data_IF_427978071523
#
_entry.id   IF_427978071523
#
_cell.length_a   1.000
_cell.length_b   1.000
_cell.length_c   1.000
_cell.angle_alpha   90.00
_cell.angle_beta   90.00
_cell.angle_gamma   90.00
#
_symmetry.space_group_name_H-M   'P 1'
#
loop_
_entity.id
_entity.type
_entity.pdbx_description
1 polymer ?
#
# COMPACT_ATOMS: atom_id res chain seq x y z
N UNK A 1 2.65 5.73 -19.25
CA UNK A 1 2.02 7.12 -17.87
C UNK A 1 1.05 6.19 -17.70
N UNK A 2 0.91 6.22 -16.33
CA UNK A 2 0.40 6.05 -15.48
C UNK A 2 -1.58 5.77 -15.04
N UNK A 3 -1.57 6.99 -15.86
CA UNK A 3 -3.04 8.33 -16.26
C UNK A 3 -4.00 7.29 -16.34
N UNK A 4 -3.67 6.01 -17.17
CA UNK A 4 -4.78 5.13 -17.64
C UNK A 4 -4.97 4.06 -16.69
N UNK A 5 -4.76 4.12 -15.47
CA UNK A 5 -4.46 3.42 -14.43
C UNK A 5 -5.83 3.57 -13.39
N UNK A 6 -6.42 5.04 -13.34
CA UNK A 6 -7.15 5.74 -12.84
C UNK A 6 -8.71 4.86 -12.45
N UNK A 7 -9.15 4.71 -11.71
CA UNK A 7 -10.65 4.74 -11.56
C UNK A 7 -11.64 5.25 -12.68
N UNK A 8 -11.01 6.96 -12.91
CA UNK A 8 -11.38 8.06 -13.45
C UNK A 8 -11.66 7.81 -14.64
N UNK A 9 -10.10 7.23 -15.53
CA UNK A 9 -10.27 6.68 -16.99
C UNK A 9 -10.99 5.70 -17.38
N UNK A 10 -11.47 4.52 -16.65
CA UNK A 10 -11.99 3.38 -16.95
C UNK A 10 -12.10 2.28 -15.27
N UNK A 11 -13.88 2.10 -15.42
CA UNK A 11 -14.36 1.42 -14.68
C UNK A 11 -12.84 0.05 -14.19
N UNK A 12 -12.59 -0.24 -13.28
CA UNK A 12 -11.88 -1.66 -12.86
C UNK A 12 -13.13 -3.03 -12.78
N UNK A 13 -12.30 -4.03 -12.79
CA UNK A 13 -13.03 -5.18 -13.32
C UNK A 13 -13.68 -5.40 -11.90
N UNK A 14 -14.69 -6.24 -11.32
CA UNK A 14 -15.18 -6.28 -10.06
C UNK A 14 -14.22 -7.28 -9.11
N UNK A 15 -13.27 -8.26 -10.39
CA UNK A 15 -12.94 -9.35 -9.90
C UNK A 15 -11.59 -8.78 -8.72
N UNK A 16 -11.12 -7.59 -9.15
CA UNK A 16 -10.29 -6.73 -8.35
C UNK A 16 -10.66 -6.20 -7.02
N UNK A 17 -9.69 -6.34 -5.97
CA UNK A 17 -10.30 -5.79 -4.74
C UNK A 17 -10.17 -4.84 -4.50
N UNK A 18 -11.12 -3.53 -3.94
CA UNK A 18 -11.04 -2.31 -3.99
C UNK A 18 -9.60 -1.59 -3.80
N UNK A 19 -9.16 -2.43 -2.71
CA UNK A 19 -7.73 -1.56 -1.99
C UNK A 19 -6.74 -1.56 -3.20
N UNK A 20 -6.86 -2.46 -4.27
CA UNK A 20 -6.09 -2.32 -5.42
C UNK A 20 -6.13 -1.31 -6.79
N UNK A 21 -7.63 -0.33 -6.19
CA UNK A 21 -7.51 0.59 -7.08
C UNK A 21 -7.30 1.87 -6.76
N UNK A 22 -6.49 2.58 -7.95
CA UNK A 22 -6.16 3.50 -7.99
C UNK A 22 -4.15 3.63 -8.01
N UNK A 23 -4.08 2.62 -8.23
CA UNK A 23 -2.50 1.82 -7.92
C UNK A 23 -1.78 1.60 -9.38
N UNK A 24 -0.52 1.95 -9.60
CA UNK A 24 0.28 1.06 -10.73
C UNK A 24 -0.04 0.23 -11.56
N UNK A 25 -0.06 -0.04 -12.27
CA UNK A 25 -0.49 -1.27 -13.29
C UNK A 25 0.38 -2.40 -12.38
N UNK A 26 1.63 -2.34 -12.46
CA UNK A 26 2.89 -3.13 -11.68
C UNK A 26 2.32 -3.50 -10.43
N UNK A 27 1.80 -3.15 -9.71
CA UNK A 27 1.53 -3.17 -8.48
C UNK A 27 -0.18 -4.00 -8.13
N UNK A 28 -1.01 -3.50 -9.52
CA UNK A 28 -1.97 -4.05 -9.10
C UNK A 28 -1.65 -5.65 -9.53
N UNK A 29 -0.87 -5.73 -10.67
CA UNK A 29 -0.71 -6.71 -11.56
C UNK A 29 0.33 -7.92 -10.77
N UNK A 30 1.53 -7.41 -9.56
CA UNK A 30 2.34 -8.02 -8.52
C UNK A 30 0.49 -8.50 -7.77
N UNK A 31 0.29 -7.64 -6.99
CA UNK A 31 -1.02 -7.86 -6.43
C UNK A 31 -2.08 -8.82 -6.39
N UNK A 32 -2.47 -9.10 -7.80
CA UNK A 32 -3.73 -10.20 -8.48
C UNK A 32 -3.08 -11.30 -8.40
N UNK A 33 -1.76 -11.33 -8.56
CA UNK A 33 -1.15 -12.72 -9.09
C UNK A 33 -0.66 -13.32 -7.54
N UNK A 34 -0.43 -12.37 -6.76
CA UNK A 34 -0.27 -12.99 -5.29
C UNK A 34 -1.59 -13.44 -4.63
N UNK A 35 -2.45 -12.33 -4.82
CA UNK A 35 -4.07 -12.88 -4.38
C UNK A 35 -4.44 -14.25 -4.83
N UNK A 36 -4.32 -14.74 -6.54
CA UNK A 36 -4.46 -16.38 -6.83
C UNK A 36 -3.47 -17.10 -5.86
N UNK A 37 -2.19 -16.98 -5.89
CA UNK A 37 -1.56 -17.82 -5.21
C UNK A 37 -1.85 -18.38 -3.64
N UNK A 38 -2.49 -17.13 -3.53
CA UNK A 38 -2.93 -17.24 -1.62
C UNK A 38 -4.62 -17.30 -1.63
N UNK A 39 -4.85 -18.49 -2.54
CA UNK A 39 -6.20 -19.03 -2.74
C UNK A 39 -6.47 -20.53 -1.50
N UNK A 40 -5.23 -20.92 -2.09
CA UNK A 40 -5.06 -22.01 -1.15
C UNK A 40 -4.28 -22.46 0.04
N UNK A 41 -4.35 -21.24 0.65
CA UNK A 41 -4.22 -20.89 2.05
C UNK A 41 -5.07 -21.33 2.82
N UNK A 42 -5.15 -22.23 3.67
CA UNK A 42 -6.74 -22.10 5.22
C UNK A 42 -6.46 -21.19 5.86
N UNK A 43 -7.43 -21.17 6.45
CA UNK A 43 -7.22 -20.38 8.08
C UNK A 43 -6.31 -21.53 9.14
N UNK A 44 -6.39 -22.74 8.86
CA UNK A 44 -5.17 -23.76 9.66
C UNK A 44 -3.80 -23.58 9.23
N UNK A 45 -3.88 -23.26 8.09
CA UNK A 45 -2.36 -22.48 7.67
C UNK A 45 -1.70 -21.06 8.22
N UNK A 46 -2.90 -19.78 9.30
CA UNK A 46 -2.53 -18.70 9.50
C UNK A 46 -2.74 -18.90 11.19
N UNK A 47 -1.45 -18.71 11.81
CA UNK A 47 -1.84 -18.54 13.34
C UNK A 47 -1.97 -16.91 13.98
N UNK A 48 -3.31 -16.37 13.97
CA UNK A 48 -2.90 -14.70 14.57
C UNK A 48 -2.32 -14.95 15.91
N UNK A 49 -0.82 -13.89 15.88
CA UNK A 49 -0.54 -13.59 17.25
C UNK A 49 -1.03 -12.72 17.75
N UNK A 50 -1.28 -11.48 16.61
CA UNK A 50 -1.72 -10.01 17.32
C UNK A 50 -2.60 -9.37 16.19
N UNK A 51 -3.70 -8.46 16.68
CA UNK A 51 -4.12 -7.18 15.59
C UNK A 51 -3.56 -7.13 14.08
N UNK A 52 -2.12 -7.22 14.45
CA UNK A 52 -0.87 -7.01 13.64
C UNK A 52 0.24 -7.97 13.10
N UNK A 53 -0.03 -8.93 13.88
CA UNK A 53 1.23 -9.84 13.11
C UNK A 53 0.47 -11.28 13.30
N UNK A 54 1.19 -12.34 12.00
CA UNK A 54 0.89 -13.74 12.19
C UNK A 54 1.45 -14.37 11.56
N UNK A 55 1.65 -15.73 11.94
CA UNK A 55 1.94 -16.50 11.16
C UNK A 55 1.31 -17.30 10.55
N UNK A 56 2.70 -17.71 9.20
CA UNK A 56 1.82 -18.27 8.52
C UNK A 56 2.69 -19.48 7.66
N UNK A 57 2.01 -20.47 7.71
CA UNK A 57 2.48 -21.44 7.18
C UNK A 57 2.69 -21.75 6.04
N UNK A 58 3.83 -22.19 5.40
CA UNK A 58 4.10 -22.12 3.59
C UNK A 58 4.70 -23.03 3.15
N UNK A 59 3.99 -24.27 2.34
CA UNK A 59 4.64 -25.10 1.78
C UNK A 59 6.06 -24.57 0.38
N UNK A 60 6.96 -25.30 0.58
CA UNK A 60 8.26 -25.36 -0.53
C UNK A 60 8.09 -26.08 -1.17
N UNK A 61 8.80 -26.23 -2.47
CA UNK A 61 8.72 -27.47 -3.21
C UNK A 61 9.54 -28.76 -3.04
N UNK A 62 9.69 -28.63 -1.35
CA UNK A 62 11.11 -29.58 -0.66
C UNK A 62 10.04 -29.90 0.14
N UNK A 63 8.84 -29.96 0.12
CA UNK A 63 7.71 -30.40 1.22
C UNK A 63 7.85 -29.71 2.55
N UNK A 64 8.87 -28.74 2.67
CA UNK A 64 8.60 -28.36 4.14
C UNK A 64 7.72 -27.21 3.97
N UNK A 65 7.60 -27.61 5.24
CA UNK A 65 6.65 -26.58 5.63
C UNK A 65 7.37 -25.26 6.50
N UNK A 66 7.36 -24.19 6.10
CA UNK A 66 8.34 -22.88 6.68
C UNK A 66 7.15 -22.57 7.43
N UNK A 67 7.13 -21.81 8.53
CA UNK A 67 5.84 -20.59 9.03
C UNK A 67 7.48 -19.36 9.07
N UNK A 68 6.42 -18.01 8.62
CA UNK A 68 7.05 -17.31 8.38
C UNK A 68 6.21 -15.60 9.22
N UNK A 69 7.22 -15.06 9.40
CA UNK A 69 6.47 -13.95 9.96
C UNK A 69 5.64 -12.68 9.47
N UNK A 70 4.92 -12.13 9.38
CA UNK A 70 4.00 -11.51 8.80
C UNK A 70 3.47 -10.06 9.66
N UNK A 71 3.67 -8.63 9.56
CA UNK A 71 3.38 -7.51 9.87
C UNK A 71 3.14 -6.73 9.38
N UNK A 72 1.71 -6.65 9.49
CA UNK A 72 0.78 -5.45 8.85
C UNK A 72 1.60 -4.13 9.33
N UNK A 73 2.22 -4.00 10.72
CA UNK A 73 3.14 -2.80 10.89
C UNK A 73 3.99 -3.23 11.53
N UNK A 74 5.15 -3.01 11.55
CA UNK A 74 6.16 -3.41 12.22
C UNK A 74 6.96 -2.30 13.71
N UNK A 75 7.90 -2.32 14.41
CA UNK A 75 8.48 -1.58 14.63
C UNK A 75 9.21 -0.32 14.47
N UNK A 76 8.66 -0.11 13.16
CA UNK A 76 9.29 0.96 11.77
C UNK A 76 8.09 1.94 11.33
N UNK A 77 7.08 1.44 11.89
CA UNK A 77 5.98 1.74 11.57
C UNK A 77 5.77 1.34 9.96
N UNK A 78 6.39 0.13 9.15
CA UNK A 78 6.13 -0.55 8.01
C UNK A 78 5.40 -1.55 8.18
N UNK A 79 4.90 -2.21 7.08
CA UNK A 79 4.52 -3.67 6.87
C UNK A 79 5.85 -4.54 6.72
N UNK A 80 5.55 -5.91 7.26
CA UNK A 80 7.10 -6.36 6.90
C UNK A 80 7.08 -8.08 7.08
N UNK A 81 7.53 -8.96 6.04
CA UNK A 81 7.45 -10.21 5.90
C UNK A 81 8.93 -10.63 5.41
N UNK A 82 9.06 -12.00 6.14
CA UNK A 82 10.62 -12.46 6.21
C UNK A 82 10.55 -13.32 4.74
N UNK A 83 9.54 -13.75 3.96
CA UNK A 83 10.01 -14.10 2.47
C UNK A 83 10.58 -13.42 1.80
N UNK A 84 11.12 -13.84 0.62
CA UNK A 84 12.03 -13.54 0.07
C UNK A 84 10.96 -12.28 -1.42
N UNK A 85 9.45 -12.84 -1.50
CA UNK A 85 9.01 -11.78 -2.39
C UNK A 85 8.59 -10.61 -1.57
N UNK A 86 8.94 -10.16 -0.48
CA UNK A 86 8.92 -9.60 0.19
C UNK A 86 10.13 -8.64 0.16
N UNK A 87 11.14 -9.29 0.24
CA UNK A 87 12.26 -8.73 0.84
C UNK A 87 12.99 -8.21 -0.25
N UNK A 88 12.71 -8.78 -1.44
CA UNK A 88 12.94 -8.14 -3.07
C UNK A 88 12.22 -7.08 -3.54
N UNK A 89 10.59 -7.18 -3.54
CA UNK A 89 9.97 -6.52 -4.24
C UNK A 89 9.12 -4.85 -3.18
N UNK A 90 9.18 -5.17 -1.78
CA UNK A 90 8.29 -4.67 -0.97
C UNK A 90 7.13 -3.97 -0.77
N UNK A 91 6.39 -5.07 -1.83
CA UNK A 91 4.55 -5.45 -2.42
C UNK A 91 4.43 -6.54 -2.07
N UNK A 92 3.27 -6.48 -1.33
CA UNK A 92 2.27 -7.49 -0.63
C UNK A 92 2.31 -8.61 -1.26
N UNK A 93 3.62 -9.41 -0.46
CA UNK A 93 3.95 -10.66 -1.13
C UNK A 93 2.49 -11.69 -0.76
N UNK A 94 3.05 -12.93 -1.13
CA UNK A 94 1.73 -14.22 -0.93
C UNK A 94 0.77 -14.10 0.55
N UNK A 95 2.32 -14.13 1.07
CA UNK A 95 1.40 -14.23 2.60
C UNK A 95 0.76 -13.18 3.39
N UNK A 96 1.32 -11.86 2.89
CA UNK A 96 0.17 -10.96 3.52
C UNK A 96 -1.46 -10.35 2.99
N UNK A 97 -1.13 -11.20 1.68
CA UNK A 97 -2.57 -11.64 0.53
C UNK A 97 -3.45 -12.44 1.32
N UNK A 98 -2.73 -13.38 1.73
CA UNK A 98 -3.30 -14.85 2.55
C UNK A 98 -3.63 -13.87 3.92
N UNK A 99 -3.41 -13.00 4.35
CA UNK A 99 -3.94 -12.44 5.67
C UNK A 99 -4.98 -11.10 5.43
N UNK A 100 -5.07 -11.03 4.25
CA UNK A 100 -5.83 -10.35 3.80
C UNK A 100 -7.53 -10.55 3.61
N UNK A 101 -7.25 -11.98 2.83
CA UNK A 101 -8.04 -12.67 2.46
C UNK A 101 -9.00 -13.10 3.95
N UNK A 102 -8.04 -13.62 4.86
CA UNK A 102 -8.63 -14.08 5.99
C UNK A 102 -8.94 -13.44 7.28
N UNK A 103 -8.53 -12.13 7.16
CA UNK A 103 -9.16 -11.27 7.89
C UNK A 103 -9.45 -9.90 7.61
N UNK A 104 -10.89 -9.86 7.24
CA UNK A 104 -11.43 -8.39 6.67
C UNK A 104 -10.82 -7.34 6.94
N UNK A 105 -10.81 -6.03 6.60
CA UNK A 105 -10.00 -4.95 6.52
C UNK A 105 -8.59 -4.60 7.49
N UNK A 106 -8.09 -6.24 7.04
CA UNK A 106 -6.56 -6.05 7.54
C UNK A 106 -5.60 -4.92 6.66
N UNK A 107 -6.15 -4.58 5.38
CA UNK A 107 -5.35 -3.75 4.64
C UNK A 107 -5.51 -2.40 5.76
N UNK A 108 -6.48 -2.24 6.02
CA UNK A 108 -6.97 -0.84 6.62
C UNK A 108 -6.04 -0.57 7.34
N UNK A 109 -5.29 -1.83 8.24
CA UNK A 109 -4.66 -1.68 9.54
C UNK A 109 -2.94 -1.64 9.03
N UNK A 110 -2.78 -1.81 7.24
CA UNK A 110 -1.40 -1.12 6.87
C UNK A 110 -1.46 0.08 6.62
N UNK A 111 0.19 0.67 7.40
CA UNK A 111 0.42 1.92 7.40
C UNK A 111 0.23 2.78 6.60
N UNK A 112 -0.30 4.16 6.58
CA UNK A 112 -0.32 4.77 5.62
C UNK A 112 0.64 5.46 4.50
N UNK A 113 1.90 5.60 5.28
CA UNK A 113 2.85 5.82 5.07
C UNK A 113 3.42 4.69 3.82
N UNK A 114 2.80 3.70 4.15
CA UNK A 114 2.94 2.80 2.70
C UNK A 114 2.17 2.49 1.80
N UNK A 115 0.87 2.93 2.05
CA UNK A 115 -0.18 2.52 1.37
C UNK A 115 -0.33 3.81 0.56
N UNK A 116 -0.13 4.54 0.43
CA UNK A 116 0.17 5.81 0.02
C UNK A 116 1.27 6.41 -0.65
N UNK A 117 2.54 5.70 -0.28
CA UNK A 117 3.49 5.48 -1.02
C UNK A 117 3.42 5.58 -2.79
N UNK A 118 4.11 6.77 -3.37
CA UNK A 118 4.03 7.00 -4.91
C UNK A 118 4.75 6.08 -5.50
N UNK A 119 5.36 4.88 -5.06
CA UNK A 119 5.94 3.64 -5.54
C UNK A 119 4.48 2.49 -5.54
N UNK A 120 3.57 3.20 -4.86
CA UNK A 120 2.68 2.13 -4.74
C UNK A 120 1.32 2.82 -4.84
N UNK A 121 1.01 4.17 -4.73
CA UNK A 121 -0.12 4.45 -5.08
C UNK A 121 -0.41 5.42 -6.74
N UNK A 122 -1.40 5.91 -7.09
CA UNK A 122 -0.94 7.14 -8.11
C UNK A 122 -1.40 8.00 -7.27
N UNK A 123 -0.80 9.20 -7.84
CA UNK A 123 -1.09 10.24 -7.85
C UNK A 123 -2.08 11.16 -8.29
N UNK A 124 -3.29 11.12 -7.68
CA UNK A 124 -4.23 11.95 -8.08
C UNK A 124 -5.02 13.25 -7.82
N UNK A 125 -3.83 13.57 -7.95
CA UNK A 125 -3.33 15.14 -7.97
C UNK A 125 -3.02 15.96 -9.15
N UNK A 126 -2.61 14.93 -10.01
CA UNK A 126 -2.53 15.40 -11.53
C UNK A 126 -3.83 15.00 -12.58
N UNK A 127 -4.88 14.79 -11.99
CA UNK A 127 -5.73 14.72 -13.06
C UNK A 127 -6.38 15.93 -13.05
N UNK A 128 -6.68 16.55 -14.52
CA UNK A 128 -7.28 17.95 -14.69
C UNK A 128 -8.81 17.08 -14.56
N UNK A 129 -8.87 18.16 -13.34
CA UNK A 129 -10.52 18.23 -13.31
C UNK A 129 -11.34 18.86 -14.46
N UNK A 130 -12.27 17.73 -14.64
CA UNK A 130 -13.02 17.80 -16.05
C UNK A 130 -13.67 19.36 -16.12
N UNK A 131 -12.91 20.50 -16.53
CA UNK A 131 -13.79 21.59 -17.19
C UNK A 131 -14.79 21.62 -17.26
N UNK A 132 -16.35 21.72 -16.06
CA UNK A 132 -17.19 21.42 -16.23
C UNK A 132 -17.45 22.98 -16.76
N UNK A 133 -18.03 23.49 -18.12
CA UNK A 133 -18.44 24.63 -18.67
C UNK A 133 -19.79 24.17 -18.54
N UNK A 134 -20.26 25.22 -17.62
CA UNK A 134 -21.53 26.18 -18.10
C UNK A 134 -22.44 27.03 -17.44
N UNK A 135 -21.71 28.07 -16.83
CA UNK A 135 -22.17 29.34 -15.61
C UNK A 135 -22.62 30.34 -16.59
N UNK A 136 -24.24 29.79 -17.41
CA UNK A 136 -24.69 30.76 -18.20
C UNK A 136 -25.78 31.56 -16.92
N UNK A 137 -25.11 32.91 -16.40
CA UNK A 137 -26.29 33.67 -15.47
C UNK A 137 -26.74 33.68 -14.28
N UNK A 138 -26.30 33.99 -13.06
CA UNK A 138 -27.45 34.90 -11.72
C UNK A 138 -26.69 35.42 -11.08
N UNK A 139 -26.94 36.59 -11.25
CA UNK A 139 -26.98 37.87 -10.36
C UNK A 139 -25.67 38.22 -9.21
N UNK A 140 -25.48 39.32 -9.09
CA UNK A 140 -24.70 40.08 -8.24
C UNK A 140 -24.49 39.82 -6.47
N UNK A 141 -23.46 40.60 -6.25
CA UNK A 141 -23.67 41.01 -4.58
C UNK A 141 -23.38 39.50 -3.68
N UNK A 142 -22.32 39.47 -2.81
CA UNK A 142 -22.42 40.29 -1.33
C UNK A 142 -21.21 39.42 -0.55
N UNK A 143 -20.04 39.45 0.08
CA UNK A 143 -19.36 39.42 1.15
C UNK A 143 -18.65 38.05 1.40
N UNK A 144 -17.12 38.03 2.24
CA UNK A 144 -16.82 38.94 2.87
C UNK A 144 -15.26 38.57 2.66
N UNK A 145 -13.72 39.86 2.70
CA UNK A 145 -12.72 39.39 3.07
C UNK A 145 -12.17 38.21 4.01
N UNK A 146 -11.46 37.27 3.87
CA UNK A 146 -10.86 36.68 5.37
C UNK A 146 -9.15 36.45 5.22
N UNK A 147 -8.86 37.67 5.89
CA UNK A 147 -7.30 37.81 6.13
C UNK A 147 -6.66 36.30 6.32
N UNK A 148 -5.88 35.54 5.69
CA UNK A 148 -4.40 34.99 6.14
C UNK A 148 -3.56 35.77 7.17
N UNK A 149 -2.89 35.89 7.91
CA UNK A 149 -1.85 35.96 8.39
C UNK A 149 -0.80 35.11 8.25
N UNK A 150 0.63 35.62 8.27
CA UNK A 150 1.44 35.08 7.87
C UNK A 150 2.19 34.34 9.27
N UNK A 151 2.37 32.92 8.93
CA UNK A 151 3.02 32.07 10.02
C UNK A 151 4.71 32.24 9.44
N UNK A 152 5.58 32.55 10.21
CA UNK A 152 7.18 32.31 10.20
C UNK A 152 7.67 31.16 10.35
N UNK A 153 8.74 30.30 9.62
CA UNK A 153 8.65 29.07 10.08
C UNK A 153 9.34 28.29 10.97
N UNK A 154 10.09 27.10 10.76
CA UNK A 154 10.98 26.32 11.28
C UNK A 154 11.77 25.49 10.39
N UNK A 155 13.10 25.88 10.33
CA UNK A 155 14.05 24.86 9.24
C UNK A 155 14.23 23.40 9.56
N UNK A 156 13.98 22.45 9.88
CA UNK A 156 14.64 21.14 10.42
C UNK A 156 15.45 20.88 10.20
N UNK A 157 16.79 20.88 10.79
CA UNK A 157 17.65 19.99 9.95
C UNK A 157 18.20 18.75 10.61
N UNK A 158 18.22 18.04 9.30
CA UNK A 158 18.34 16.45 9.41
C UNK A 158 19.72 16.11 9.50
N UNK A 159 20.13 16.11 10.94
CA UNK A 159 21.60 15.28 11.65
C UNK A 159 21.88 14.01 11.09
N UNK A 160 22.80 13.78 10.47
CA UNK A 160 22.81 12.33 9.22
C UNK A 160 23.17 11.50 10.26
N UNK A 161 22.27 10.15 10.44
CA UNK A 161 22.68 9.40 11.72
C UNK A 161 23.70 7.83 10.77
N UNK A 162 24.71 7.25 11.73
CA UNK A 162 25.55 6.77 11.09
C UNK A 162 25.07 5.38 10.54
N UNK A 163 25.30 4.85 9.43
CA UNK A 163 25.27 3.73 8.62
C UNK A 163 25.74 2.63 9.15
N UNK A 164 24.75 1.15 9.52
CA UNK A 164 25.93 0.14 10.01
C UNK A 164 26.48 -0.60 9.08
N UNK A 165 27.79 -1.21 9.56
CA UNK A 165 28.48 -1.68 8.50
C UNK A 165 27.96 -3.21 7.91
N UNK A 166 28.19 -3.33 6.74
CA UNK A 166 27.53 -4.74 5.44
C UNK A 166 28.35 -5.43 6.41
N UNK A 167 27.81 -6.90 6.52
CA UNK A 167 28.33 -8.14 7.26
C UNK A 167 28.57 -8.75 5.74
N UNK A 168 29.91 -9.44 5.52
CA UNK A 168 30.05 -9.39 4.28
C UNK A 168 29.99 -11.80 4.55
N UNK A 169 28.65 -11.67 3.83
CA UNK A 169 28.53 -13.50 3.82
C UNK A 169 29.37 -14.17 2.94
N UNK A 170 30.06 -15.04 3.54
CA UNK A 170 31.03 -15.48 3.31
C UNK A 170 29.96 -17.02 1.94
N UNK A 171 30.71 -17.45 1.00
CA UNK A 171 30.41 -18.45 0.18
C UNK A 171 31.36 -19.67 0.65
#
# INVERSE_FOLDING_TARGET
MNVGASDQHKKYDDSVPSFLHNRPKTVVQHCMHRWIDSENSTLDDIDQVSSLQFLVKSFNEVNKTLCYEVFLENESGMPSCQCMDWMNKHLPCKLLMTGFRQFPNSWNLIPVIYRDNPYICLDVESFPLDSAEDTSGFDDDNISEVHISSIEGEEYRIESLPIPPRQRIKH
#
